data_IF_921658615634
#
_entry.id   IF_921658615634
#
_cell.length_a   1.000
_cell.length_b   1.000
_cell.length_c   1.000
_cell.angle_alpha   90.00
_cell.angle_beta   90.00
_cell.angle_gamma   90.00
#
_symmetry.space_group_name_H-M   'P 1'
#
loop_
_entity.id
_entity.type
_entity.pdbx_description
1 polymer ?
#
# COMPACT_ATOMS: atom_id res chain seq x y z
N UNK A 1 -0.61 0.23 22.66
CA UNK A 1 -0.17 0.96 21.22
C UNK A 1 -0.92 1.63 20.96
N UNK A 2 -0.81 2.86 20.14
CA UNK A 2 -1.50 3.97 19.42
C UNK A 2 -2.01 3.06 18.10
N UNK A 3 -3.48 3.52 17.99
CA UNK A 3 -4.23 3.36 16.91
C UNK A 3 -3.62 4.02 15.86
N UNK A 4 -3.13 3.43 14.44
CA UNK A 4 -3.00 4.42 13.93
C UNK A 4 -3.32 5.03 12.24
N UNK A 5 -4.63 3.56 12.34
CA UNK A 5 -5.84 3.78 10.96
C UNK A 5 -7.15 3.56 11.97
N UNK A 6 -8.21 4.07 11.60
CA UNK A 6 -9.41 3.60 11.91
C UNK A 6 -10.86 3.91 11.17
N UNK A 7 -11.29 2.80 10.81
CA UNK A 7 -12.43 3.19 9.48
C UNK A 7 -13.85 2.29 10.03
N UNK A 8 -14.73 2.53 9.38
CA UNK A 8 -16.12 1.63 9.43
C UNK A 8 -16.82 1.30 8.30
N UNK A 9 -16.88 0.14 8.62
CA UNK A 9 -17.83 -0.43 7.24
C UNK A 9 -18.99 0.64 6.81
N UNK A 10 -19.35 0.45 5.45
CA UNK A 10 -20.98 1.35 4.49
C UNK A 10 -22.03 1.41 5.73
N UNK A 11 -22.41 0.51 6.36
CA UNK A 11 -23.46 -0.18 6.72
C UNK A 11 -23.11 0.06 8.71
N UNK A 12 -21.97 0.53 8.71
CA UNK A 12 -21.43 0.76 9.74
C UNK A 12 -21.23 -0.26 11.41
N UNK A 13 -21.71 -1.55 10.68
CA UNK A 13 -21.46 -2.99 11.81
C UNK A 13 -20.04 -3.19 11.68
N UNK A 14 -19.12 -2.74 11.28
CA UNK A 14 -17.92 -3.23 11.57
C UNK A 14 -17.34 -2.02 11.33
N UNK A 15 -15.91 -2.12 12.45
CA UNK A 15 -14.89 -1.19 12.90
C UNK A 15 -13.56 -2.15 12.41
N UNK A 16 -12.58 -1.09 11.42
CA UNK A 16 -11.65 -1.75 11.16
C UNK A 16 -10.59 -1.16 11.38
N UNK A 17 -9.27 -1.54 11.96
CA UNK A 17 -8.21 -0.78 13.12
C UNK A 17 -7.02 -1.57 12.56
N UNK A 18 -6.32 -0.59 12.70
CA UNK A 18 -4.82 -1.21 13.31
C UNK A 18 -3.91 -0.27 13.67
N UNK A 19 -2.86 -0.51 14.47
CA UNK A 19 -1.94 -0.04 15.45
C UNK A 19 -0.52 0.03 14.88
N UNK A 20 0.17 1.02 15.56
CA UNK A 20 1.12 1.27 15.03
C UNK A 20 2.63 0.21 15.45
N UNK A 21 3.53 -0.04 14.53
CA UNK A 21 4.54 -0.96 14.38
C UNK A 21 3.63 -2.51 14.48
N UNK A 22 2.08 -2.71 14.70
CA UNK A 22 1.58 -3.79 14.59
C UNK A 22 1.30 -4.34 13.34
N UNK A 23 1.65 -5.46 13.02
CA UNK A 23 1.64 -6.37 11.64
C UNK A 23 0.26 -7.19 11.47
N UNK A 24 -0.81 -6.36 11.72
CA UNK A 24 -1.86 -7.19 11.75
C UNK A 24 -3.19 -6.12 11.73
N UNK A 25 -3.86 -6.00 10.74
CA UNK A 25 -5.71 -5.47 10.79
C UNK A 25 -6.67 -6.23 11.74
N UNK A 26 -7.35 -5.29 12.55
CA UNK A 26 -8.36 -5.74 13.75
C UNK A 26 -9.70 -5.60 12.97
N UNK A 27 -10.58 -6.65 13.14
CA UNK A 27 -12.15 -6.21 12.51
C UNK A 27 -12.98 -6.45 14.08
N UNK A 28 -14.05 -5.17 14.21
CA UNK A 28 -14.83 -5.66 14.98
C UNK A 28 -15.79 -5.30 14.96
N UNK A 29 -16.91 -5.95 15.43
CA UNK A 29 -18.59 -5.63 15.63
C UNK A 29 -18.31 -4.23 16.36
N UNK A 30 -19.10 -3.30 15.66
CA UNK A 30 -19.83 -2.13 16.42
C UNK A 30 -20.92 -2.62 16.75
N UNK A 31 -21.86 -3.74 17.02
CA UNK A 31 -22.97 -3.58 17.31
C UNK A 31 -23.20 -4.72 18.55
N UNK A 32 -23.28 -5.02 19.79
CA UNK A 32 -23.33 -5.84 20.43
C UNK A 32 -22.56 -5.31 22.52
N UNK A 33 -23.21 -6.07 23.13
CA UNK A 33 -22.89 -5.66 24.76
C UNK A 33 -21.45 -5.98 24.32
N UNK A 34 -20.24 -5.49 25.13
CA UNK A 34 -19.04 -5.08 25.66
C UNK A 34 -18.32 -6.38 24.97
N UNK A 35 -17.97 -6.83 23.96
CA UNK A 35 -17.58 -7.37 22.89
C UNK A 35 -15.82 -7.10 23.03
N UNK A 36 -14.77 -7.77 24.40
CA UNK A 36 -13.65 -7.48 24.14
C UNK A 36 -12.67 -7.60 23.27
N UNK A 37 -13.02 -8.51 21.99
CA UNK A 37 -12.31 -8.91 21.27
C UNK A 37 -12.43 -8.74 19.76
N UNK A 38 -11.34 -8.51 19.03
CA UNK A 38 -11.47 -8.80 17.77
C UNK A 38 -12.35 -10.01 16.95
N UNK A 39 -13.37 -9.51 16.14
CA UNK A 39 -13.92 -10.66 15.44
C UNK A 39 -13.19 -11.47 14.60
N UNK A 40 -12.26 -10.69 13.84
CA UNK A 40 -11.26 -11.54 12.64
C UNK A 40 -9.89 -10.16 13.19
N UNK A 41 -8.68 -11.10 12.70
CA UNK A 41 -7.26 -10.26 12.22
C UNK A 41 -6.84 -10.73 11.35
N UNK A 42 -6.50 -10.08 10.32
CA UNK A 42 -5.37 -10.12 9.28
C UNK A 42 -4.06 -10.12 9.56
N UNK A 43 -3.23 -10.99 8.91
CA UNK A 43 -2.00 -10.42 9.93
C UNK A 43 -1.04 -10.06 8.07
N UNK A 44 -0.33 -9.63 8.62
CA UNK A 44 0.94 -8.72 7.28
C UNK A 44 2.18 -8.88 7.83
N UNK A 45 2.95 -8.58 6.90
CA UNK A 45 4.70 -9.25 6.63
C UNK A 45 5.30 -7.35 7.62
N UNK A 46 4.75 -6.56 7.19
CA UNK A 46 5.19 -5.08 7.88
C UNK A 46 3.91 -4.40 8.13
N UNK A 47 4.03 -3.53 9.29
CA UNK A 47 3.05 -2.74 9.86
C UNK A 47 2.28 -2.12 8.46
N UNK A 48 1.04 -1.65 8.77
CA UNK A 48 0.19 -1.10 8.29
C UNK A 48 0.25 0.66 7.93
N UNK A 49 0.23 1.73 7.46
CA UNK A 49 -0.23 2.62 7.45
C UNK A 49 -1.25 3.44 6.83
N UNK A 50 -2.30 2.86 5.98
CA UNK A 50 -3.23 3.30 5.40
C UNK A 50 -4.29 1.50 5.64
N UNK A 51 -5.44 1.90 5.45
CA UNK A 51 -6.80 1.18 5.60
C UNK A 51 -8.02 1.64 4.29
N UNK A 52 -8.36 0.67 3.86
CA UNK A 52 -9.72 1.05 2.94
C UNK A 52 -10.86 -0.06 3.31
N UNK A 53 -11.97 -0.10 3.39
CA UNK A 53 -13.11 -1.10 3.49
C UNK A 53 -14.33 -0.89 2.37
N UNK A 54 -15.10 -2.42 2.19
CA UNK A 54 -15.90 -2.25 1.30
C UNK A 54 -16.60 -3.00 2.08
N UNK A 55 -17.78 -3.60 1.31
CA UNK A 55 -19.19 -4.37 1.18
C UNK A 55 -19.05 -4.31 2.98
N UNK A 56 -20.41 -5.56 3.09
CA UNK A 56 -21.27 -5.90 4.21
C UNK A 56 -21.80 -7.24 4.48
N UNK A 57 -22.26 -7.45 5.07
CA UNK A 57 -22.53 -8.91 5.49
C UNK A 57 -23.63 -9.73 4.18
N UNK A 58 -24.11 -9.13 3.05
CA UNK A 58 -24.66 -9.60 2.41
C UNK A 58 -24.07 -9.44 0.52
N UNK A 59 -23.15 -8.62 0.70
CA UNK A 59 -22.26 -8.61 -0.40
C UNK A 59 -20.69 -8.75 -0.07
N UNK A 60 -20.82 -9.58 0.78
CA UNK A 60 -19.18 -9.72 1.85
C UNK A 60 -18.14 -8.72 1.75
N UNK A 61 -17.03 -9.17 2.45
CA UNK A 61 -16.41 -7.97 2.91
C UNK A 61 -15.13 -8.12 2.32
N UNK A 62 -13.99 -6.99 2.00
CA UNK A 62 -13.38 -6.79 1.58
C UNK A 62 -12.49 -5.36 2.47
N UNK A 63 -11.18 -5.63 2.85
CA UNK A 63 -10.31 -4.83 3.67
C UNK A 63 -8.98 -5.09 2.60
N UNK A 64 -8.86 -3.58 2.56
CA UNK A 64 -7.13 -3.00 2.04
C UNK A 64 -6.36 -2.36 3.48
N UNK A 65 -5.38 -3.05 3.15
CA UNK A 65 -4.10 -2.16 3.86
C UNK A 65 -2.54 -1.64 2.83
N UNK A 66 -2.29 -0.78 3.05
CA UNK A 66 -1.29 -0.52 2.75
C UNK A 66 0.18 -0.35 3.72
N UNK A 67 1.27 -1.32 3.51
CA UNK A 67 2.31 -1.30 4.50
C UNK A 67 3.32 0.05 4.42
N UNK A 68 4.27 0.11 5.75
CA UNK A 68 5.49 0.93 5.35
C UNK A 68 6.34 0.86 4.55
N UNK A 69 6.35 -0.74 3.58
CA UNK A 69 7.23 -1.19 3.04
C UNK A 69 6.60 -0.62 1.16
N UNK A 70 5.51 -0.30 1.60
CA UNK A 70 4.71 0.36 0.02
C UNK A 70 4.06 -1.05 -0.42
N UNK A 71 3.65 -2.52 0.18
CA UNK A 71 2.85 -3.18 -0.49
C UNK A 71 1.83 -3.40 -0.09
N UNK A 72 0.43 -3.57 -0.75
CA UNK A 72 -0.80 -2.95 -0.45
C UNK A 72 -1.10 -4.54 -0.30
N UNK A 73 -2.15 -5.01 0.30
CA UNK A 73 -2.52 -6.23 1.11
C UNK A 73 -4.36 -6.35 0.49
N UNK A 74 -4.72 -7.04 0.28
CA UNK A 74 -6.04 -7.19 0.19
C UNK A 74 -6.87 -8.45 0.56
N UNK A 75 -7.79 -8.77 1.35
CA UNK A 75 -8.60 -9.69 1.61
C UNK A 75 -10.15 -9.75 1.66
N UNK A 76 -10.61 -10.62 0.68
CA UNK A 76 -12.07 -11.00 0.81
C UNK A 76 -12.37 -11.72 1.19
N UNK A 77 -13.78 -11.78 1.69
CA UNK A 77 -14.49 -13.07 1.98
C UNK A 77 -15.98 -12.84 2.29
N UNK A 78 -16.95 -13.98 1.63
CA UNK A 78 -18.00 -13.63 2.13
C UNK A 78 -18.70 -13.45 3.50
N UNK A 79 -18.12 -13.18 4.37
CA UNK A 79 -18.37 -13.20 5.65
C UNK A 79 -17.31 -13.23 6.43
N UNK A 80 -17.10 -12.85 7.65
CA UNK A 80 -16.04 -12.41 8.74
C UNK A 80 -15.25 -13.85 8.58
N UNK A 81 -15.56 -15.28 8.39
CA UNK A 81 -15.07 -16.31 8.91
C UNK A 81 -14.02 -16.71 7.46
N UNK A 82 -14.55 -16.78 6.55
CA UNK A 82 -14.07 -16.84 5.14
C UNK A 82 -13.11 -15.61 4.86
N UNK A 83 -13.22 -14.27 5.31
CA UNK A 83 -12.07 -13.18 5.07
C UNK A 83 -11.19 -13.29 6.13
N UNK A 84 -10.89 -13.44 7.67
CA UNK A 84 -9.87 -14.68 8.03
C UNK A 84 -9.14 -15.62 7.76
N UNK A 85 -9.61 -16.71 7.04
CA UNK A 85 -8.94 -17.31 6.36
C UNK A 85 -8.46 -17.79 4.82
N UNK A 86 -8.89 -16.46 4.46
CA UNK A 86 -8.42 -15.99 3.01
C UNK A 86 -7.17 -15.86 2.84
N UNK A 87 -6.38 -16.35 1.86
CA UNK A 87 -4.89 -16.25 1.15
C UNK A 87 -5.07 -14.45 0.92
N UNK A 88 -3.90 -13.58 1.52
CA UNK A 88 -4.46 -11.85 0.66
C UNK A 88 -3.87 -12.00 -0.43
N UNK A 89 -4.49 -11.13 -1.10
CA UNK A 89 -3.94 -10.75 -2.43
C UNK A 89 -2.62 -9.68 -2.32
N UNK A 90 -1.28 -9.82 -2.65
CA UNK A 90 -0.46 -8.47 -2.58
C UNK A 90 -0.43 -7.69 -3.82
N UNK A 91 -0.38 -6.45 -3.54
CA UNK A 91 0.34 -5.80 -5.03
C UNK A 91 1.45 -5.32 -4.27
N UNK A 92 2.92 -5.54 -5.30
CA UNK A 92 4.08 -5.05 -4.88
C UNK A 92 4.08 -3.97 -6.21
N UNK A 93 5.41 -3.12 -6.06
CA UNK A 93 5.91 -2.19 -7.04
C UNK A 93 7.51 -2.91 -7.04
N UNK A 94 7.36 -3.54 -8.63
CA UNK A 94 9.09 -3.35 -9.22
C UNK A 94 9.59 -2.18 -9.79
N UNK A 95 11.12 -2.14 -9.77
CA UNK A 95 12.14 -0.62 -10.47
C UNK A 95 12.65 -1.73 -11.59
N UNK A 96 12.15 -1.13 -12.59
CA UNK A 96 12.78 -1.44 -14.02
C UNK A 96 14.87 -1.36 -14.00
N UNK A 97 15.36 -0.63 -12.56
CA UNK A 97 16.67 0.05 -12.62
C UNK A 97 17.17 -1.83 -12.17
N UNK A 98 18.61 -2.33 -12.18
CA UNK A 98 19.01 -3.09 -11.71
C UNK A 98 19.24 -2.75 -10.48
N UNK A 99 19.20 -3.56 -8.83
CA UNK A 99 19.87 -3.15 -7.86
C UNK A 99 21.20 -2.47 -8.04
N UNK A 100 22.23 -3.11 -8.60
CA UNK A 100 23.24 -2.91 -8.64
C UNK A 100 23.86 -0.97 -9.09
N UNK A 101 22.93 -0.62 -9.63
CA UNK A 101 23.48 0.72 -9.46
C UNK A 101 22.75 1.82 -8.72
N UNK A 102 22.11 1.49 -7.80
CA UNK A 102 21.77 2.21 -6.26
C UNK A 102 22.83 2.17 -5.38
N UNK A 103 23.79 1.34 -5.42
CA UNK A 103 24.77 1.43 -4.51
C UNK A 103 25.89 2.92 -4.68
N UNK A 104 25.75 4.04 -5.51
CA UNK A 104 26.38 4.99 -5.43
C UNK A 104 25.23 6.66 -5.97
N UNK A 105 24.97 6.67 -4.37
CA UNK A 105 24.15 8.28 -4.19
C UNK A 105 23.14 9.05 -4.57
N UNK A 106 22.04 7.95 -4.24
CA UNK A 106 20.87 8.84 -5.12
C UNK A 106 19.42 8.03 -3.99
N UNK A 107 19.44 9.01 -3.08
CA UNK A 107 18.26 8.92 -1.66
C UNK A 107 16.64 8.80 -2.04
N UNK A 108 16.57 8.13 -3.18
CA UNK A 108 15.59 7.67 -3.88
C UNK A 108 14.65 6.66 -3.12
N UNK A 109 13.77 6.71 -2.36
CA UNK A 109 12.87 6.03 -1.84
C UNK A 109 12.84 4.95 -2.89
N UNK A 110 12.63 3.34 -2.73
CA UNK A 110 12.20 2.91 -3.53
C UNK A 110 10.84 2.93 -4.27
N UNK A 111 10.33 2.56 -5.58
CA UNK A 111 8.89 2.74 -5.86
C UNK A 111 8.28 2.04 -5.41
N UNK A 112 7.10 2.44 -4.78
CA UNK A 112 6.10 1.50 -3.69
C UNK A 112 4.57 1.85 -4.06
N UNK A 113 3.82 1.01 -3.52
CA UNK A 113 2.36 1.76 -3.42
C UNK A 113 1.99 2.86 -2.65
N UNK A 114 1.57 4.13 -2.63
CA UNK A 114 1.60 4.93 -1.72
C UNK A 114 0.32 4.69 -1.50
N UNK A 115 -0.73 4.70 -2.25
CA UNK A 115 -1.90 4.71 -1.91
C UNK A 115 -3.14 4.20 -2.92
N UNK A 116 -3.92 3.59 -2.65
CA UNK A 116 -4.52 2.57 -2.66
C UNK A 116 -6.55 2.90 -2.15
N UNK A 117 -7.49 2.39 -2.65
CA UNK A 117 -8.87 2.49 -2.50
C UNK A 117 -9.78 1.54 -3.15
N UNK A 118 -10.13 0.63 -2.62
CA UNK A 118 -11.30 -0.09 -3.03
C UNK A 118 -11.98 0.66 -4.22
N UNK A 119 -12.38 0.05 -5.18
CA UNK A 119 -14.06 0.66 -5.92
C UNK A 119 -14.69 -0.66 -6.02
N UNK A 120 -16.20 0.07 -6.03
CA UNK A 120 -17.34 -1.05 -5.57
C UNK A 120 -17.70 -2.10 -6.54
N UNK A 121 -17.56 -3.52 -6.12
CA UNK A 121 -17.75 -4.12 -7.44
C UNK A 121 -18.27 -5.04 -6.40
N UNK A 122 -19.38 -6.05 -7.61
CA UNK A 122 -20.14 -7.04 -6.92
C UNK A 122 -19.56 -8.32 -6.95
N UNK A 123 -18.52 -8.57 -7.14
CA UNK A 123 -17.56 -9.95 -7.24
C UNK A 123 -17.00 -9.65 -6.24
N UNK A 124 -16.80 -10.60 -5.64
CA UNK A 124 -16.06 -10.78 -4.56
C UNK A 124 -14.42 -11.61 -4.86
N UNK A 125 -14.85 -12.12 -6.29
CA UNK A 125 -13.44 -13.14 -6.97
C UNK A 125 -12.90 -12.09 -7.25
N UNK A 126 -13.20 -11.02 -7.96
CA UNK A 126 -12.71 -9.80 -8.79
C UNK A 126 -12.76 -8.13 -8.34
N UNK A 127 -12.24 -7.97 -7.64
CA UNK A 127 -12.29 -6.29 -6.86
C UNK A 127 -11.19 -5.13 -8.21
N UNK A 128 -11.81 -4.38 -8.40
CA UNK A 128 -10.97 -3.07 -8.41
C UNK A 128 -10.67 -1.89 -7.27
N UNK A 129 -9.05 -1.94 -7.65
CA UNK A 129 -8.59 -0.99 -6.84
C UNK A 129 -7.97 0.00 -7.50
N UNK A 130 -8.14 1.30 -6.95
CA UNK A 130 -7.30 2.64 -7.69
C UNK A 130 -6.04 3.17 -7.09
N UNK A 131 -4.89 2.37 -7.06
CA UNK A 131 -3.58 3.05 -6.27
C UNK A 131 -2.90 4.22 -7.44
N UNK A 132 -2.11 4.31 -6.33
CA UNK A 132 -1.48 5.51 -6.80
C UNK A 132 0.10 4.86 -6.29
N UNK A 133 1.00 4.89 -7.22
CA UNK A 133 2.24 4.23 -7.10
C UNK A 133 3.38 4.58 -7.85
N UNK A 134 4.66 4.44 -7.31
CA UNK A 134 6.14 4.86 -7.81
C UNK A 134 6.54 5.86 -6.86
N UNK A 135 6.79 7.17 -7.05
CA UNK A 135 7.71 7.66 -6.36
C UNK A 135 6.63 9.52 -5.86
N UNK A 136 6.60 9.75 -4.71
CA UNK A 136 5.65 10.76 -3.78
C UNK A 136 5.66 11.63 -4.48
N UNK A 137 6.27 12.10 -5.08
CA UNK A 137 6.36 13.63 -6.07
C UNK A 137 6.00 13.61 -7.16
N UNK A 138 5.72 12.07 -7.90
CA UNK A 138 5.43 11.92 -8.95
C UNK A 138 4.45 10.14 -9.20
N UNK A 139 3.45 10.36 -8.44
CA UNK A 139 3.12 8.87 -8.80
C UNK A 139 2.11 8.77 -10.31
N UNK A 140 1.81 7.09 -10.47
CA UNK A 140 1.72 6.73 -11.43
C UNK A 140 0.29 6.74 -10.51
N UNK A 141 -0.97 6.73 -11.45
CA UNK A 141 -2.67 6.32 -10.95
C UNK A 141 -3.11 5.21 -11.73
N UNK A 142 -3.59 4.52 -11.03
CA UNK A 142 -3.95 3.13 -12.17
C UNK A 142 -5.15 2.49 -11.38
N UNK A 143 -5.91 2.17 -12.49
CA UNK A 143 -6.94 0.82 -11.67
C UNK A 143 -6.55 -0.49 -12.20
N UNK A 144 -6.28 -0.96 -11.24
CA UNK A 144 -6.04 -2.42 -11.20
C UNK A 144 -7.43 -3.46 -10.53
N UNK A 145 -6.97 -4.50 -11.82
CA UNK A 145 -8.34 -5.97 -11.64
C UNK A 145 -7.22 -6.88 -10.29
N UNK A 146 -7.92 -7.06 -9.55
CA UNK A 146 -7.11 -7.96 -8.41
C UNK A 146 -8.10 -9.37 -8.25
N UNK A 147 -7.44 -10.32 -8.42
CA UNK A 147 -8.25 -11.77 -8.66
C UNK A 147 -7.83 -12.57 -7.20
N UNK A 148 -8.70 -12.72 -5.93
CA UNK A 148 -8.59 -13.54 -5.03
C UNK A 148 -7.19 -14.49 -5.39
N UNK A 149 -6.14 -14.14 -4.75
CA UNK A 149 -5.09 -15.22 -4.36
C UNK A 149 -4.12 -15.32 -5.32
N UNK A 150 -4.14 -14.04 -6.04
CA UNK A 150 -3.50 -13.86 -7.21
C UNK A 150 -2.22 -12.38 -6.81
N UNK A 151 -1.15 -12.09 -6.82
CA UNK A 151 -0.68 -11.71 -6.51
C UNK A 151 -0.06 -10.83 -7.72
N UNK A 152 0.08 -9.16 -7.47
CA UNK A 152 0.08 -8.60 -8.73
C UNK A 152 1.10 -7.96 -8.52
N UNK A 153 2.28 -7.22 -9.81
CA UNK A 153 3.65 -6.69 -9.87
C UNK A 153 3.27 -5.72 -10.61
N UNK A 154 3.68 -4.32 -10.03
CA UNK A 154 3.44 -2.95 -11.03
C UNK A 154 4.86 -2.36 -11.77
N UNK A 155 4.78 -2.26 -12.49
CA UNK A 155 6.02 -1.39 -13.09
C UNK A 155 5.89 -0.24 -12.81
N UNK A 156 6.99 0.86 -12.22
CA UNK A 156 7.14 2.02 -12.14
C UNK A 156 8.54 2.56 -12.69
N UNK A 157 8.20 3.09 -14.16
CA UNK A 157 9.17 3.79 -14.41
C UNK A 157 10.13 5.09 -13.98
N UNK A 158 11.38 5.17 -13.57
CA UNK A 158 11.67 6.18 -13.41
C UNK A 158 12.41 7.48 -14.10
N UNK A 159 11.18 7.75 -14.89
CA UNK A 159 11.42 9.10 -15.96
C UNK A 159 10.78 10.26 -14.48
N UNK A 160 11.70 10.80 -14.94
CA UNK A 160 11.84 12.86 -14.57
C UNK A 160 11.94 12.74 -13.00
N UNK A 161 13.81 11.92 -12.80
CA UNK A 161 14.17 13.00 -11.34
C UNK A 161 14.44 14.07 -11.99
N UNK A 162 13.68 15.05 -11.20
CA UNK A 162 14.04 16.75 -11.15
C UNK A 162 15.67 16.49 -10.25
N UNK A 163 16.61 16.65 -11.41
CA UNK A 163 18.08 16.95 -10.74
C UNK A 163 17.73 17.96 -10.68
N UNK A 164 18.32 18.92 -9.23
CA UNK A 164 19.24 20.13 -9.09
C UNK A 164 20.25 19.23 -9.87
N UNK A 165 20.52 19.79 -11.11
CA UNK A 165 21.71 20.03 -11.76
C UNK A 165 22.70 20.71 -10.54
N UNK A 166 23.58 19.92 -9.85
CA UNK A 166 24.54 20.60 -9.07
C UNK A 166 25.24 21.73 -9.98
N UNK A 167 24.81 22.80 -9.89
CA UNK A 167 26.07 23.84 -10.65
C UNK A 167 27.27 23.62 -9.93
N UNK A 168 28.30 22.45 -10.20
CA UNK A 168 29.55 22.68 -10.03
C UNK A 168 29.78 23.70 -11.17
N UNK A 169 30.40 24.83 -10.72
CA UNK A 169 31.15 26.00 -10.88
C UNK A 169 32.58 25.31 -11.21
N UNK A 170 33.37 24.70 -11.60
CA UNK A 170 34.57 24.49 -11.22
C UNK A 170 35.07 25.10 -13.09
N UNK A 171 35.55 26.55 -13.09
CA UNK A 171 36.17 27.17 -13.97
C UNK A 171 37.61 26.98 -14.00
N UNK A 172 37.87 25.64 -14.50
CA UNK A 172 39.38 25.74 -14.45
C UNK A 172 40.25 27.10 -15.23
N UNK A 173 40.50 28.17 -14.42
CA UNK A 173 41.29 29.13 -14.82
C UNK A 173 42.76 28.75 -15.35
N UNK A 174 43.03 27.97 -16.53
CA UNK A 174 44.40 27.83 -16.62
C UNK A 174 45.24 29.32 -16.69
N UNK A 175 46.32 29.87 -15.20
CA UNK A 175 47.03 30.51 -15.52
C UNK A 175 48.26 29.99 -15.85
N UNK A 176 48.76 30.09 -16.95
CA UNK A 176 50.08 30.12 -17.11
C UNK A 176 51.05 31.18 -16.77
N UNK A 177 51.65 30.91 -15.88
CA UNK A 177 52.74 31.74 -15.79
C UNK A 177 54.05 31.03 -15.84
N UNK A 178 55.10 31.85 -16.17
CA UNK A 178 56.48 31.35 -16.49
C UNK A 178 56.94 30.56 -17.73
N UNK A 179 57.84 31.84 -18.69
CA UNK A 179 58.76 32.42 -17.90
C UNK A 179 59.21 33.40 -19.53
#
# INVERSE_FOLDING_TARGET
VSVRCMIFSEDSKYIVSSGVGERYVALWKSEGQKEKSACCVLSMDHPSICLDMKGNDLDGLSVLAISEVGVCWLWCGRNVKELQSTIPTKVSVSSSVPEASVLKGQSGSAPAVIAAKLNNSADIETMSVFAAYGSFVRPSFEKILMKRGTDVNLHATIDGVFLPLGISKSVKKKMKHTE
#
